data_IF_792695709339
#
_entry.id   IF_792695709339
#
_cell.length_a   1.000
_cell.length_b   1.000
_cell.length_c   1.000
_cell.angle_alpha   90.00
_cell.angle_beta   90.00
_cell.angle_gamma   90.00
#
_symmetry.space_group_name_H-M   'P 1'
#
loop_
_entity.id
_entity.type
_entity.pdbx_description
1 polymer ?
#
# COMPACT_ATOMS: atom_id res chain seq x y z
N UNK A 1 19.62 15.34 -19.27
CA UNK A 1 18.48 15.22 -18.21
C UNK A 1 19.18 16.81 -17.55
N UNK A 2 20.76 16.65 -16.80
CA UNK A 2 21.12 17.90 -16.20
C UNK A 2 20.82 19.16 -17.11
N UNK A 3 21.62 18.66 -18.31
CA UNK A 3 21.59 20.05 -19.10
C UNK A 3 19.95 20.07 -19.83
N UNK A 4 19.22 19.99 -19.05
CA UNK A 4 17.93 20.19 -19.86
C UNK A 4 17.48 20.88 -18.58
N UNK A 5 17.32 20.27 -17.39
CA UNK A 5 17.40 21.03 -15.96
C UNK A 5 17.56 22.71 -16.08
N UNK A 6 19.34 22.37 -16.55
CA UNK A 6 20.20 23.50 -17.08
C UNK A 6 19.66 24.49 -17.91
N UNK A 7 19.24 23.94 -18.88
CA UNK A 7 18.49 24.81 -20.22
C UNK A 7 17.33 25.51 -19.90
N UNK A 8 16.31 25.10 -18.98
CA UNK A 8 15.11 25.67 -18.34
C UNK A 8 15.40 26.52 -17.38
N UNK A 9 16.98 26.26 -16.86
CA UNK A 9 17.16 27.47 -15.72
C UNK A 9 16.34 26.99 -14.31
N UNK A 10 16.34 25.29 -14.29
CA UNK A 10 15.54 25.14 -12.74
C UNK A 10 16.24 24.78 -11.38
N UNK A 11 17.59 24.82 -12.21
CA UNK A 11 18.19 24.87 -10.84
C UNK A 11 18.12 25.47 -9.76
N UNK A 12 18.28 27.25 -10.04
CA UNK A 12 17.09 27.79 -8.59
C UNK A 12 16.00 27.53 -8.13
N UNK A 13 14.94 27.31 -8.94
CA UNK A 13 13.60 26.63 -8.75
C UNK A 13 13.91 25.39 -7.46
N UNK A 14 14.80 24.53 -8.51
CA UNK A 14 14.55 23.11 -7.35
C UNK A 14 15.73 23.42 -5.86
N UNK A 15 16.56 23.79 -5.77
CA UNK A 15 17.04 24.68 -4.51
C UNK A 15 16.20 25.29 -3.79
N UNK A 16 15.38 26.34 -3.99
CA UNK A 16 14.59 26.75 -3.22
C UNK A 16 13.33 25.81 -2.56
N UNK A 17 12.88 25.25 -3.80
CA UNK A 17 12.14 24.14 -2.76
C UNK A 17 12.38 23.50 -2.21
N UNK A 18 13.69 22.99 -2.06
CA UNK A 18 14.58 21.98 -1.27
C UNK A 18 14.49 22.61 0.14
N UNK A 19 14.93 23.86 0.53
CA UNK A 19 14.75 24.75 1.52
C UNK A 19 13.72 25.04 1.82
N UNK A 20 12.79 25.48 1.20
CA UNK A 20 11.31 25.45 1.58
C UNK A 20 10.57 24.19 1.89
N UNK A 21 11.05 22.98 1.64
CA UNK A 21 10.47 21.47 2.34
C UNK A 21 11.17 21.35 3.83
N UNK A 22 12.13 22.24 3.73
CA UNK A 22 13.01 21.93 5.04
C UNK A 22 12.92 22.86 6.02
N UNK A 23 12.20 24.04 5.90
CA UNK A 23 12.00 25.05 6.68
C UNK A 23 10.97 25.49 6.82
N UNK A 24 9.91 25.28 5.79
CA UNK A 24 8.46 25.69 6.41
C UNK A 24 7.53 24.69 6.10
N UNK A 25 6.25 24.66 7.12
CA UNK A 25 5.28 23.69 7.20
C UNK A 25 4.30 24.24 6.04
N UNK A 26 3.74 22.61 5.40
CA UNK A 26 2.87 22.81 4.23
C UNK A 26 2.87 23.49 3.18
N UNK A 27 3.93 23.49 2.39
CA UNK A 27 4.46 24.48 1.50
C UNK A 27 4.26 23.06 0.28
N UNK A 28 4.05 21.73 0.54
CA UNK A 28 3.98 20.18 -0.14
C UNK A 28 2.90 20.48 -1.47
N UNK A 29 1.71 21.23 -1.35
CA UNK A 29 0.90 21.26 -2.16
C UNK A 29 0.74 22.63 -3.25
N UNK A 30 1.54 23.66 -2.92
CA UNK A 30 1.79 24.48 -3.34
C UNK A 30 2.72 24.35 -4.59
N UNK A 31 4.00 23.54 -4.08
CA UNK A 31 5.26 23.40 -4.55
C UNK A 31 4.88 22.37 -5.64
N UNK A 32 3.77 21.52 -5.51
CA UNK A 32 3.14 20.02 -6.25
C UNK A 32 2.75 20.69 -7.55
N UNK A 33 1.87 21.78 -7.21
CA UNK A 33 1.13 22.56 -8.23
C UNK A 33 1.90 23.23 -9.20
N UNK A 34 2.99 24.25 -8.63
CA UNK A 34 3.75 24.81 -9.31
C UNK A 34 4.43 23.54 -10.43
N UNK A 35 5.32 22.42 -9.93
CA UNK A 35 6.12 21.73 -10.78
C UNK A 35 4.90 21.06 -12.00
N UNK A 36 3.84 20.91 -11.71
CA UNK A 36 2.76 20.47 -12.61
C UNK A 36 2.92 21.40 -14.03
N UNK A 37 2.58 22.67 -13.38
CA UNK A 37 2.27 23.65 -14.07
C UNK A 37 3.41 24.18 -15.11
N UNK A 38 4.53 23.87 -14.31
CA UNK A 38 5.93 23.80 -15.26
C UNK A 38 5.80 23.29 -16.09
N UNK A 39 5.79 22.44 -15.68
CA UNK A 39 5.80 20.71 -16.37
C UNK A 39 4.88 20.90 -17.95
N UNK A 40 3.57 21.60 -17.84
CA UNK A 40 2.76 21.34 -18.87
C UNK A 40 2.71 23.11 -19.56
N UNK A 41 3.40 24.00 -18.57
CA UNK A 41 3.58 25.07 -19.78
C UNK A 41 4.91 25.30 -20.19
N UNK A 42 5.68 24.42 -20.38
CA UNK A 42 7.40 24.37 -21.00
C UNK A 42 7.34 23.13 -21.72
N UNK A 43 5.95 22.23 -21.81
CA UNK A 43 6.14 20.55 -22.52
C UNK A 43 7.09 19.71 -22.17
N UNK A 44 7.72 19.64 -20.64
CA UNK A 44 8.68 19.42 -20.17
C UNK A 44 8.59 18.54 -19.31
N UNK A 45 8.70 17.27 -19.43
CA UNK A 45 8.70 16.11 -18.24
C UNK A 45 10.21 15.64 -17.35
N UNK A 46 9.56 15.78 -15.80
CA UNK A 46 10.50 15.92 -14.86
C UNK A 46 11.19 14.27 -14.84
N UNK A 47 12.52 14.05 -14.34
CA UNK A 47 12.98 12.92 -14.37
C UNK A 47 12.20 12.32 -13.12
N UNK A 48 11.40 11.06 -13.66
CA UNK A 48 10.83 9.70 -13.11
C UNK A 48 11.77 8.44 -13.01
N UNK A 49 13.25 8.79 -12.31
CA UNK A 49 13.84 7.69 -12.02
C UNK A 49 13.07 6.68 -10.61
N UNK A 50 13.29 5.44 -11.34
CA UNK A 50 13.09 4.24 -10.25
C UNK A 50 13.70 4.83 -9.06
N UNK A 51 13.26 4.29 -7.65
CA UNK A 51 13.71 4.73 -6.20
C UNK A 51 14.92 3.24 -6.39
N UNK A 52 16.16 3.89 -5.65
CA UNK A 52 17.29 3.29 -5.66
C UNK A 52 18.30 3.00 -6.85
N UNK A 53 17.73 3.60 -8.43
CA UNK A 53 18.59 3.17 -9.32
C UNK A 53 19.66 4.32 -9.02
N UNK A 54 20.99 4.03 -8.25
CA UNK A 54 21.86 5.14 -9.00
C UNK A 54 22.55 5.05 -10.42
N UNK A 55 21.90 5.53 -11.01
CA UNK A 55 22.45 5.62 -12.54
C UNK A 55 23.71 6.62 -12.00
N UNK A 56 24.48 5.83 -11.50
CA UNK A 56 25.85 6.29 -12.41
C UNK A 56 26.06 6.73 -14.14
N UNK A 57 25.58 7.72 -14.19
CA UNK A 57 25.57 8.22 -15.43
C UNK A 57 26.59 9.24 -15.17
N UNK A 58 27.49 8.52 -14.74
CA UNK A 58 29.69 9.46 -14.73
C UNK A 58 29.79 8.39 -16.30
N UNK A 59 29.11 9.10 -17.17
CA UNK A 59 30.18 8.54 -18.58
C UNK A 59 31.94 9.44 -18.19
N UNK A 60 32.35 8.11 -17.60
CA UNK A 60 33.83 8.08 -17.30
C UNK A 60 35.07 8.38 -18.69
N UNK A 61 34.48 9.03 -19.81
CA UNK A 61 35.45 9.49 -20.82
C UNK A 61 35.55 10.90 -20.96
N UNK A 62 36.08 11.49 -20.20
CA UNK A 62 36.93 12.66 -20.38
C UNK A 62 37.91 12.63 -19.14
N UNK A 63 39.61 12.33 -19.65
CA UNK A 63 40.50 12.22 -18.31
C UNK A 63 40.72 14.10 -18.29
N UNK A 64 40.13 15.02 -18.76
CA UNK A 64 39.98 16.10 -18.27
C UNK A 64 39.44 17.41 -18.03
N UNK A 65 38.31 16.51 -17.24
CA UNK A 65 37.46 17.31 -17.01
C UNK A 65 37.24 17.66 -15.53
N UNK A 66 37.93 18.83 -14.95
CA UNK A 66 37.69 19.52 -13.70
C UNK A 66 36.54 19.01 -12.99
N UNK A 67 36.96 18.54 -11.62
CA UNK A 67 34.98 18.17 -10.82
C UNK A 67 34.99 19.28 -10.47
N UNK A 68 34.39 20.33 -10.89
CA UNK A 68 33.66 21.26 -10.21
C UNK A 68 33.07 20.80 -9.26
N UNK A 69 32.85 21.32 -7.73
CA UNK A 69 32.82 20.62 -6.42
C UNK A 69 31.49 21.93 -5.72
N UNK A 70 31.41 22.53 -6.75
CA UNK A 70 30.47 23.75 -6.47
C UNK A 70 29.12 23.42 -6.87
N UNK A 71 28.86 22.23 -8.32
CA UNK A 71 27.87 21.79 -8.69
C UNK A 71 27.09 20.62 -7.59
N UNK A 72 26.37 21.14 -6.61
CA UNK A 72 25.82 20.94 -5.68
C UNK A 72 24.29 19.40 -7.01
N UNK A 73 24.48 18.47 -6.77
CA UNK A 73 24.00 17.62 -7.35
C UNK A 73 22.76 18.03 -7.96
N UNK A 74 22.38 18.50 -9.18
CA UNK A 74 20.98 18.60 -9.15
C UNK A 74 20.00 17.46 -9.15
N UNK A 75 20.38 15.92 -9.40
CA UNK A 75 19.75 15.12 -9.09
C UNK A 75 19.38 14.55 -7.97
N UNK A 76 20.36 14.95 -7.23
CA UNK A 76 20.33 14.76 -5.60
C UNK A 76 19.34 15.71 -5.18
N UNK A 77 19.03 16.93 -5.14
CA UNK A 77 17.98 18.08 -4.79
C UNK A 77 16.60 17.20 -4.93
N UNK A 78 16.90 17.06 -6.67
CA UNK A 78 15.40 16.63 -7.12
C UNK A 78 15.17 15.30 -6.35
N UNK A 79 16.00 14.12 -6.02
CA UNK A 79 15.75 13.09 -5.23
C UNK A 79 15.27 13.32 -4.05
N UNK A 80 15.87 14.37 -3.27
CA UNK A 80 15.51 15.27 -2.29
C UNK A 80 13.60 15.34 -1.78
N UNK A 81 13.53 16.45 -2.99
CA UNK A 81 12.31 17.06 -3.28
C UNK A 81 10.78 15.89 -3.47
N UNK A 82 11.23 15.03 -4.14
CA UNK A 82 10.30 14.31 -5.12
C UNK A 82 10.35 13.17 -3.48
N UNK A 83 11.55 12.50 -2.87
CA UNK A 83 11.49 11.68 -1.62
C UNK A 83 9.91 12.49 -0.56
N UNK A 84 10.52 13.43 -0.39
CA UNK A 84 9.26 14.66 0.78
C UNK A 84 7.82 15.19 0.23
N UNK A 85 8.35 15.27 -0.86
CA UNK A 85 6.27 15.00 -2.06
C UNK A 85 5.87 13.71 -1.49
N UNK A 86 6.55 12.76 -1.90
CA UNK A 86 6.08 11.33 -2.09
C UNK A 86 5.74 11.12 -0.11
N UNK A 87 6.29 11.60 0.62
CA UNK A 87 5.61 10.80 2.20
C UNK A 87 5.14 11.52 2.08
N UNK A 88 4.33 12.78 1.94
CA UNK A 88 3.34 13.68 2.04
C UNK A 88 2.24 13.23 1.44
N UNK A 89 2.28 13.22 0.11
CA UNK A 89 1.05 12.55 -0.61
C UNK A 89 0.95 10.80 0.04
N UNK A 90 1.34 10.37 0.44
CA UNK A 90 1.55 8.93 1.12
C UNK A 90 0.72 8.95 2.26
N UNK A 91 1.21 9.74 3.32
CA UNK A 91 0.64 10.31 4.63
C UNK A 91 -0.91 10.96 4.17
N UNK A 92 -1.32 11.21 3.37
CA UNK A 92 -2.68 11.60 3.21
C UNK A 92 -3.74 10.88 2.19
N UNK A 93 -2.70 9.98 1.37
CA UNK A 93 -3.49 8.84 1.03
C UNK A 93 -4.10 7.58 2.76
N UNK A 94 -3.22 7.80 3.74
CA UNK A 94 -3.54 7.09 4.32
C UNK A 94 -4.13 7.46 5.41
N UNK A 95 -3.94 8.45 5.90
CA UNK A 95 -5.12 9.49 6.45
C UNK A 95 -6.51 8.97 6.80
N UNK A 96 -6.48 8.87 8.15
CA UNK A 96 -8.47 8.34 7.72
C UNK A 96 -8.92 9.89 8.07
N UNK A 97 -9.64 10.22 6.55
CA UNK A 97 -10.39 11.58 6.45
C UNK A 97 -11.05 11.78 7.19
N UNK A 98 -10.38 12.46 8.16
CA UNK A 98 -11.10 13.36 9.55
C UNK A 98 -12.03 14.48 8.67
N UNK A 99 -13.47 14.07 8.17
CA UNK A 99 -14.28 15.24 8.46
C UNK A 99 -15.41 14.02 8.14
N UNK A 100 -16.53 14.22 8.94
CA UNK A 100 -17.75 13.74 8.74
C UNK A 100 -18.90 14.69 8.26
N UNK A 101 -18.02 15.58 7.21
CA UNK A 101 -18.79 16.23 6.24
C UNK A 101 -18.57 16.24 4.65
N UNK A 102 -17.07 15.80 4.77
CA UNK A 102 -17.14 15.11 3.37
C UNK A 102 -17.66 14.12 2.36
N UNK A 103 -17.95 14.53 1.34
CA UNK A 103 -19.10 13.22 0.58
C UNK A 103 -18.11 12.20 -0.33
N UNK A 104 -18.39 10.96 -0.74
CA UNK A 104 -17.89 10.06 -0.92
C UNK A 104 -17.07 10.29 -2.19
N UNK A 105 -17.70 11.39 -2.88
CA UNK A 105 -16.63 11.61 -4.21
C UNK A 105 -15.76 12.41 -3.67
N UNK A 106 -16.16 13.43 -2.98
CA UNK A 106 -14.95 14.54 -2.72
C UNK A 106 -13.56 13.93 -2.08
N UNK A 107 -13.74 12.39 -1.46
CA UNK A 107 -12.57 11.68 -0.71
C UNK A 107 -12.03 11.05 -2.19
N UNK A 108 -13.00 10.11 -2.64
CA UNK A 108 -12.44 9.85 -4.06
C UNK A 108 -11.63 10.86 -5.27
N UNK A 109 -12.21 11.90 -5.35
CA UNK A 109 -11.44 13.15 -6.36
C UNK A 109 -10.37 13.76 -5.56
N UNK A 110 -10.09 13.08 -4.17
CA UNK A 110 -8.84 13.72 -3.79
C UNK A 110 -7.99 12.30 -3.50
N UNK A 111 -8.34 10.83 -3.37
CA UNK A 111 -7.14 9.80 -3.62
C UNK A 111 -7.25 10.23 -5.07
N UNK A 112 -7.84 10.25 -6.17
CA UNK A 112 -7.21 10.30 -7.34
C UNK A 112 -5.79 11.08 -7.54
N UNK A 113 -6.33 12.39 -7.49
CA UNK A 113 -5.08 13.59 -7.44
C UNK A 113 -4.21 13.17 -6.86
N UNK A 114 -3.84 12.29 -5.72
CA UNK A 114 -3.10 11.77 -4.87
C UNK A 114 -1.95 10.78 -5.55
N UNK A 115 -3.02 10.19 -6.60
CA UNK A 115 -2.36 8.97 -7.48
C UNK A 115 -1.61 9.66 -8.70
N UNK A 116 -2.73 10.66 -9.10
CA UNK A 116 -2.12 10.64 -10.37
C UNK A 116 -0.84 12.17 -9.94
N UNK A 117 -0.54 12.54 -8.63
CA UNK A 117 0.45 13.35 -8.62
C UNK A 117 1.80 12.60 -7.83
N UNK A 118 1.35 11.15 -7.18
CA UNK A 118 2.52 10.03 -7.74
C UNK A 118 2.93 9.43 -8.51
N UNK A 119 1.81 9.47 -9.64
CA UNK A 119 2.40 9.28 -11.12
C UNK A 119 3.29 10.13 -11.75
N UNK A 120 3.20 11.76 -11.17
CA UNK A 120 3.78 12.72 -11.98
C UNK A 120 5.40 12.58 -11.37
N UNK A 121 5.52 11.98 -10.14
CA UNK A 121 6.67 11.71 -9.49
C UNK A 121 7.58 10.46 -9.55
N UNK A 122 6.85 9.40 -9.86
CA UNK A 122 7.24 8.35 -9.98
C UNK A 122 7.09 7.16 -11.17
N UNK A 123 7.88 5.89 -11.37
CA UNK A 123 7.38 4.61 -12.48
C UNK A 123 5.79 4.34 -11.85
N UNK A 124 5.16 4.34 -12.82
CA UNK A 124 3.57 3.43 -12.43
C UNK A 124 3.73 2.13 -11.87
N UNK A 125 4.75 1.32 -12.04
CA UNK A 125 5.04 0.41 -11.19
C UNK A 125 5.29 0.54 -9.51
N UNK A 126 6.26 1.72 -9.01
CA UNK A 126 6.36 1.74 -8.17
C UNK A 126 5.12 2.26 -7.45
N UNK A 127 4.49 3.47 -7.64
CA UNK A 127 2.95 4.03 -7.03
C UNK A 127 2.24 2.59 -6.94
N UNK A 128 1.55 2.23 -7.96
CA UNK A 128 0.85 0.76 -7.85
C UNK A 128 1.49 -0.21 -6.75
N UNK A 129 2.79 -0.66 -6.73
CA UNK A 129 3.07 -1.19 -5.51
C UNK A 129 3.04 -0.63 -4.54
N UNK A 130 3.14 0.71 -4.17
CA UNK A 130 2.62 1.03 -2.64
C UNK A 130 1.70 0.85 -2.63
N UNK A 131 0.56 1.50 -3.32
CA UNK A 131 -0.60 1.25 -3.24
C UNK A 131 -1.45 0.29 -3.39
N UNK A 132 -0.70 -1.02 -3.35
CA UNK A 132 -1.52 -2.40 -3.53
C UNK A 132 -1.05 -2.56 -2.04
N UNK A 133 0.25 -2.50 -1.43
CA UNK A 133 0.79 -2.63 -0.46
C UNK A 133 -0.30 -2.23 1.18
N UNK A 134 -0.68 -0.84 0.88
CA UNK A 134 -1.53 -0.12 1.91
C UNK A 134 -2.77 -0.67 1.84
N UNK A 135 -3.82 -1.05 0.31
CA UNK A 135 -4.72 -1.35 0.57
C UNK A 135 -5.02 -3.18 0.75
N UNK A 136 -4.33 -3.90 0.55
CA UNK A 136 -3.49 -5.22 0.77
C UNK A 136 -3.94 -5.22 2.94
N UNK A 137 -2.56 -4.27 3.12
CA UNK A 137 -2.76 -4.22 5.07
C UNK A 137 -4.18 -3.46 5.15
N UNK A 138 -5.08 -3.35 4.69
CA UNK A 138 -6.48 -2.69 5.11
C UNK A 138 -7.39 -3.67 4.77
N UNK A 139 -7.25 -4.49 3.83
CA UNK A 139 -7.96 -6.14 3.35
C UNK A 139 -7.93 -7.12 4.49
N UNK A 140 -6.52 -7.02 5.14
CA UNK A 140 -6.21 -7.88 5.90
C UNK A 140 -6.70 -7.76 7.33
N UNK A 141 -6.48 -6.33 7.32
CA UNK A 141 -7.29 -6.12 8.58
C UNK A 141 -8.59 -6.58 8.64
N UNK A 142 -9.30 -5.92 8.11
CA UNK A 142 -10.62 -5.43 7.58
C UNK A 142 -11.12 -7.65 8.21
N UNK A 143 -10.75 -8.29 6.95
CA UNK A 143 -10.66 -9.96 7.15
C UNK A 143 -10.12 -10.61 8.68
N UNK A 144 -9.14 -10.38 9.04
CA UNK A 144 -8.26 -10.74 10.37
C UNK A 144 -9.51 -10.51 11.51
N UNK A 145 -9.82 -9.03 11.71
CA UNK A 145 -10.76 -8.70 12.65
C UNK A 145 -12.13 -9.53 12.91
N UNK A 146 -12.29 -9.99 11.76
CA UNK A 146 -13.74 -10.56 11.84
C UNK A 146 -13.66 -12.26 12.21
N UNK A 147 -12.06 -12.23 12.46
CA UNK A 147 -11.95 -14.12 13.22
C UNK A 147 -11.29 -13.52 14.65
N UNK A 148 -10.94 -12.46 14.83
CA UNK A 148 -10.57 -11.77 16.24
C UNK A 148 -11.62 -11.76 17.55
N UNK A 149 -12.92 -10.76 16.94
CA UNK A 149 -13.88 -10.09 17.66
C UNK A 149 -14.97 -12.13 17.61
N UNK A 150 -14.22 -12.97 17.57
CA UNK A 150 -14.63 -14.20 17.90
C UNK A 150 -14.23 -15.01 18.73
N UNK A 151 -13.42 -14.03 19.00
CA UNK A 151 -12.41 -15.27 20.33
C UNK A 151 -13.08 -15.77 21.81
N UNK A 152 -13.25 -16.85 21.89
CA UNK A 152 -14.08 -17.25 23.43
C UNK A 152 -14.06 -18.75 23.31
N UNK A 153 -15.23 -19.04 22.31
CA UNK A 153 -15.21 -20.57 21.95
C UNK A 153 -15.70 -20.69 20.47
N UNK A 154 -15.63 -22.11 19.54
CA UNK A 154 -15.60 -22.06 18.34
C UNK A 154 -17.21 -21.52 17.79
N UNK A 155 -17.56 -20.25 17.87
CA UNK A 155 -18.22 -19.83 16.98
C UNK A 155 -18.50 -19.24 15.50
N UNK A 156 -18.32 -20.52 14.82
CA UNK A 156 -17.80 -20.41 13.20
C UNK A 156 -19.18 -19.61 12.73
N UNK A 157 -20.20 -19.57 13.37
CA UNK A 157 -21.41 -18.93 13.05
C UNK A 157 -21.27 -17.18 13.13
N UNK A 158 -20.41 -16.81 14.40
CA UNK A 158 -19.89 -15.46 14.54
C UNK A 158 -18.50 -15.12 13.41
N UNK A 159 -17.63 -16.10 13.02
CA UNK A 159 -16.65 -15.56 11.92
C UNK A 159 -17.83 -16.09 10.46
N UNK A 160 -18.29 -16.35 10.32
CA UNK A 160 -19.18 -16.51 8.95
C UNK A 160 -19.87 -15.24 9.37
N UNK A 161 -20.35 -14.78 10.37
CA UNK A 161 -21.08 -13.12 9.95
C UNK A 161 -20.07 -12.37 9.64
N UNK A 162 -19.10 -12.41 10.68
CA UNK A 162 -17.96 -11.26 10.59
C UNK A 162 -17.51 -11.12 9.06
N UNK A 163 -17.42 -12.14 8.30
CA UNK A 163 -16.86 -12.32 6.25
C UNK A 163 -18.10 -11.18 6.08
N UNK A 164 -19.37 -11.68 6.43
CA UNK A 164 -20.83 -11.16 5.50
C UNK A 164 -20.96 -10.09 5.85
N UNK A 165 -20.49 -9.28 7.13
CA UNK A 165 -20.68 -8.04 7.60
C UNK A 165 -19.71 -7.48 6.98
N UNK A 166 -18.56 -7.72 6.56
CA UNK A 166 -17.37 -7.16 5.91
C UNK A 166 -17.81 -6.63 4.43
N UNK A 167 -18.31 -7.61 3.46
CA UNK A 167 -18.82 -7.95 2.08
C UNK A 167 -19.21 -6.66 1.86
N UNK A 168 -19.62 -5.86 2.48
CA UNK A 168 -20.28 -4.65 1.48
C UNK A 168 -18.91 -3.51 2.02
N UNK A 169 -17.97 -3.82 2.61
CA UNK A 169 -17.04 -2.54 2.54
C UNK A 169 -15.81 -3.50 1.84
N UNK A 170 -15.88 -4.20 1.48
CA UNK A 170 -14.82 -4.64 0.37
C UNK A 170 -15.08 -4.47 -1.06
N UNK A 171 -16.62 -4.61 -1.14
CA UNK A 171 -16.71 -3.91 -2.62
C UNK A 171 -17.34 -2.78 -2.57
N UNK A 172 -17.42 -1.81 -1.41
CA UNK A 172 -17.00 -0.13 -1.71
C UNK A 172 -15.60 0.07 -1.67
N UNK A 173 -14.61 -1.03 -0.87
CA UNK A 173 -13.15 -0.35 -1.57
C UNK A 173 -12.73 -0.85 -2.84
N UNK A 174 -12.87 -1.75 -3.53
CA UNK A 174 -12.96 -2.56 -4.82
C UNK A 174 -13.44 -1.24 -5.94
N UNK A 175 -14.90 -0.92 -5.78
CA UNK A 175 -15.44 0.18 -6.72
C UNK A 175 -14.61 1.32 -6.54
N UNK A 176 -14.18 1.90 -5.17
CA UNK A 176 -13.61 3.83 -4.63
C UNK A 176 -11.98 3.11 -5.82
N UNK A 177 -11.47 2.25 -5.40
CA UNK A 177 -9.86 1.92 -6.37
C UNK A 177 -10.62 1.63 -7.51
N UNK A 178 -11.13 0.90 -8.11
CA UNK A 178 -11.76 0.77 -9.74
C UNK A 178 -11.69 2.55 -10.14
N UNK A 179 -12.81 3.01 -9.35
CA UNK A 179 -12.91 3.89 -10.35
C UNK A 179 -11.89 5.55 -10.00
N UNK A 180 -11.08 5.02 -9.40
CA UNK A 180 -9.56 6.11 -8.70
C UNK A 180 -8.68 5.48 -9.94
N UNK A 181 -8.40 4.39 -10.42
CA UNK A 181 -7.24 3.69 -11.11
C UNK A 181 -7.86 3.74 -12.43
N UNK A 182 -8.63 3.49 -12.65
CA UNK A 182 -9.68 3.66 -14.41
C UNK A 182 -9.56 5.30 -14.70
N UNK A 183 -9.51 6.15 -14.19
CA UNK A 183 -8.66 7.80 -14.35
C UNK A 183 -8.02 8.29 -14.47
N UNK A 184 -6.91 7.21 -14.08
CA UNK A 184 -5.02 7.62 -13.94
C UNK A 184 -4.27 6.42 -14.63
N UNK A 185 -4.71 5.30 -15.24
CA UNK A 185 -3.82 4.48 -15.68
C UNK A 185 -4.11 3.44 -16.87
N UNK A 186 -3.69 2.43 -17.15
CA UNK A 186 -3.92 1.50 -18.34
C UNK A 186 -4.92 0.91 -17.84
N UNK A 187 -6.33 0.32 -18.23
CA UNK A 187 -7.78 -0.19 -17.95
C UNK A 187 -6.85 -1.89 -17.22
N UNK A 188 -6.17 -2.33 -18.39
CA UNK A 188 -5.43 -3.71 -17.84
C UNK A 188 -4.70 -3.82 -16.62
N UNK A 189 -3.91 -2.43 -15.68
CA UNK A 189 -2.86 -2.62 -15.24
C UNK A 189 -3.78 -1.97 -14.02
N UNK A 190 -5.01 -1.33 -14.27
CA UNK A 190 -5.58 -1.32 -13.62
C UNK A 190 -6.96 -3.01 -12.68
N UNK A 191 -7.19 -3.77 -13.88
CA UNK A 191 -7.78 -4.56 -13.78
C UNK A 191 -7.02 -5.81 -12.77
N UNK A 192 -5.32 -5.74 -13.13
CA UNK A 192 -4.40 -6.55 -12.63
C UNK A 192 -4.12 -6.03 -10.65
N UNK A 193 -4.43 -5.01 -10.98
CA UNK A 193 -4.05 -4.05 -9.40
C UNK A 193 -5.83 -4.48 -8.89
N UNK A 194 -6.65 -4.95 -9.08
CA UNK A 194 -7.76 -4.96 -8.28
C UNK A 194 -7.50 -6.67 -8.24
N UNK A 195 -7.47 -7.23 -8.92
CA UNK A 195 -7.30 -8.65 -9.03
C UNK A 195 -5.70 -9.13 -7.86
N UNK A 196 -4.95 -8.71 -7.52
CA UNK A 196 -4.06 -8.61 -6.91
C UNK A 196 -3.98 -8.25 -5.23
N UNK A 197 -4.31 -7.48 -5.33
CA UNK A 197 -4.83 -6.57 -3.98
C UNK A 197 -6.35 -6.99 -3.24
N UNK A 198 -6.98 -7.55 -3.86
CA UNK A 198 -8.33 -7.64 -3.71
C UNK A 198 -8.43 -9.19 -3.70
N UNK A 199 -8.54 -9.68 -4.50
CA UNK A 199 -8.91 -11.41 -5.02
C UNK A 199 -7.80 -12.68 -4.52
N UNK A 200 -6.80 -11.68 -4.90
CA UNK A 200 -5.43 -12.99 -3.84
C UNK A 200 -5.53 -12.55 -2.57
N UNK A 201 -5.50 -11.40 -1.91
CA UNK A 201 -5.21 -11.38 -0.32
C UNK A 201 -6.71 -11.93 0.23
N UNK A 202 -7.82 -11.78 -0.35
CA UNK A 202 -8.48 -12.54 0.19
C UNK A 202 -8.87 -14.04 0.43
N UNK A 203 -8.09 -14.58 -0.77
CA UNK A 203 -7.89 -16.36 -1.22
C UNK A 203 -6.78 -16.24 -0.24
N UNK A 204 -6.05 -15.51 -0.33
CA UNK A 204 -4.85 -16.14 1.12
C UNK A 204 -5.47 -15.95 2.25
N UNK A 205 -6.11 -14.90 2.98
CA UNK A 205 -6.83 -14.96 4.24
C UNK A 205 -7.90 -16.28 4.07
N UNK A 206 -8.60 -16.37 3.09
CA UNK A 206 -9.37 -17.50 3.84
C UNK A 206 -8.93 -19.10 3.33
N UNK A 207 -8.09 -18.84 2.67
CA UNK A 207 -7.28 -20.44 2.70
C UNK A 207 -6.44 -20.47 4.26
N UNK A 208 -5.65 -19.37 4.92
CA UNK A 208 -5.21 -19.55 6.21
C UNK A 208 -6.54 -19.52 7.46
N UNK A 209 -7.42 -19.36 7.61
CA UNK A 209 -8.84 -18.96 8.41
C UNK A 209 -9.10 -20.67 8.22
N UNK A 210 -9.27 -21.32 7.02
CA UNK A 210 -9.80 -22.97 6.40
C UNK A 210 -8.52 -23.56 7.02
N UNK A 211 -7.26 -23.94 6.75
CA UNK A 211 -6.12 -24.16 7.80
C UNK A 211 -6.24 -23.80 9.19
N UNK A 212 -6.47 -23.13 9.34
CA UNK A 212 -6.50 -23.18 11.13
C UNK A 212 -7.61 -23.59 11.15
N UNK A 213 -9.09 -23.61 10.91
CA UNK A 213 -9.77 -24.44 11.29
C UNK A 213 -10.17 -25.79 11.27
N UNK A 214 -9.15 -26.08 10.16
CA UNK A 214 -9.17 -27.66 10.17
C UNK A 214 -8.30 -28.34 11.48
N UNK A 215 -6.86 -27.32 11.58
CA UNK A 215 -5.81 -27.62 12.50
C UNK A 215 -6.67 -27.85 13.93
N UNK A 216 -8.10 -26.86 14.17
CA UNK A 216 -8.54 -27.17 15.48
C UNK A 216 -9.45 -28.09 15.68
N UNK A 217 -10.10 -28.55 14.68
CA UNK A 217 -11.31 -29.92 14.38
C UNK A 217 -10.29 -30.48 14.63
N UNK A 218 -8.91 -31.08 14.05
CA UNK A 218 -8.15 -32.37 14.71
C UNK A 218 -7.82 -32.35 15.83
N UNK A 219 -6.92 -31.00 16.72
CA UNK A 219 -6.63 -31.11 17.65
C UNK A 219 -7.96 -31.27 18.86
N UNK A 220 -8.94 -30.54 18.61
CA UNK A 220 -10.35 -31.35 19.02
C UNK A 220 -10.85 -33.04 19.20
N UNK A 221 -10.76 -33.56 17.96
CA UNK A 221 -10.49 -34.88 17.88
C UNK A 221 -9.73 -35.73 18.37
N UNK A 222 -8.57 -35.44 18.30
CA UNK A 222 -7.20 -35.84 19.54
C UNK A 222 -7.93 -36.28 20.39
N UNK A 223 -8.28 -35.36 21.41
CA UNK A 223 -8.62 -34.67 23.08
C UNK A 223 -9.68 -35.38 22.85
N UNK A 224 -10.46 -35.70 21.83
CA UNK A 224 -11.68 -36.47 22.61
C UNK A 224 -11.51 -37.77 22.13
N UNK A 225 -10.98 -38.34 21.70
CA UNK A 225 -10.02 -39.53 21.28
C UNK A 225 -9.53 -40.45 22.69
N UNK A 226 -8.57 -39.11 23.15
CA UNK A 226 -7.80 -39.40 24.34
C UNK A 226 -9.19 -39.93 25.28
N UNK A 227 -9.97 -38.82 25.94
CA UNK A 227 -11.32 -39.11 26.45
C UNK A 227 -11.57 -40.38 26.71
N UNK A 228 -12.55 -40.20 25.43
CA UNK A 228 -13.20 -41.78 25.22
C UNK A 228 -12.33 -42.95 25.67
N UNK A 229 -10.99 -42.98 25.41
CA UNK A 229 -10.08 -44.12 25.77
C UNK A 229 -9.77 -44.13 26.75
N UNK A 230 -9.57 -43.39 28.09
CA UNK A 230 -9.39 -43.23 29.48
C UNK A 230 -10.46 -43.95 29.98
N UNK A 231 -12.21 -43.60 29.53
CA UNK A 231 -12.70 -44.11 30.13
C UNK A 231 -13.19 -45.79 29.97
N UNK A 232 -12.62 -46.13 28.95
CA UNK A 232 -13.40 -47.30 28.63
C UNK A 232 -12.23 -48.23 29.23
N UNK A 233 -10.85 -47.52 30.04
CA UNK A 233 -9.80 -48.77 30.28
C UNK A 233 -10.81 -48.93 31.97
N UNK A 234 -11.80 -48.36 32.13
CA UNK A 234 -12.15 -47.80 33.65
C UNK A 234 -12.85 -48.93 33.75
N UNK A 235 -13.69 -49.70 32.55
CA UNK A 235 -15.00 -50.38 32.88
C UNK A 235 -14.45 -52.05 32.61
N UNK A 236 -13.02 -52.38 32.41
CA UNK A 236 -12.93 -53.85 32.03
C UNK A 236 -12.05 -54.17 33.19
N UNK A 237 -12.41 -53.88 34.81
CA UNK A 237 -11.75 -54.24 35.80
C UNK A 237 -12.31 -54.67 36.94
N UNK A 238 -13.84 -54.54 36.59
CA UNK A 238 -15.08 -55.77 37.80
C UNK A 238 -16.01 -56.31 37.23
N UNK A 239 -15.21 -57.78 36.58
CA UNK A 239 -16.46 -58.50 36.08
C UNK A 239 -15.11 -59.92 36.00
N UNK A 240 -15.01 -60.50 37.20
CA UNK A 240 -14.90 -62.06 37.65
C UNK A 240 -14.17 -61.81 39.06
N UNK A 241 -15.44 -62.46 40.29
CA UNK A 241 -15.03 -63.08 41.23
C UNK A 241 -16.01 -63.45 41.92
N UNK A 242 -17.45 -64.39 41.33
CA UNK A 242 -17.73 -65.39 41.98
C UNK A 242 -18.17 -66.53 41.53
N UNK A 243 -17.79 -67.77 41.49
CA UNK A 243 -17.58 -69.68 40.92
C UNK A 243 -16.89 -70.12 41.49
#
# INVERSE_FOLDING_TARGET
LLLLLMWIGLSRPLFIFNILLRNEQNQEEMILHFLLDLSSQCGVSFPCTPSGTSFELNSRASLHAIEDDSSMNIKSVWDDVRLHLRRFLVNRLQSPHETNTATLKQQMQFKTQCIQHLLFLYPESEVLTKYQNMQNKLVSELLQNCVLSSCGETNFDKVVHGYQSSIPTLCTMIKEDLCILSGTIDPSSALMFINETYLDTITEEITILLERLCELQFKENALHIIKTSKISKKQRGTVHALG
#
